data_IF_967348010564
#
_entry.id   IF_967348010564
#
_cell.length_a   1.000
_cell.length_b   1.000
_cell.length_c   1.000
_cell.angle_alpha   90.00
_cell.angle_beta   90.00
_cell.angle_gamma   90.00
#
_symmetry.space_group_name_H-M   'P 1'
#
loop_
_entity.id
_entity.type
_entity.pdbx_description
1 polymer ?
#
# COMPACT_ATOMS: atom_id res chain seq x y z
N UNK A 1 -27.94 18.04 -8.17
CA UNK A 1 -28.04 16.88 -7.63
C UNK A 1 -29.23 16.33 -8.66
N UNK A 2 -29.66 17.12 -9.28
CA UNK A 2 -30.76 16.22 -10.17
C UNK A 2 -30.23 15.67 -11.55
N UNK A 3 -29.10 16.32 -11.61
CA UNK A 3 -28.18 16.22 -13.35
C UNK A 3 -27.13 15.34 -12.92
N UNK A 4 -26.58 14.76 -11.90
CA UNK A 4 -25.92 13.81 -11.73
C UNK A 4 -26.26 12.56 -11.82
N UNK A 5 -25.17 11.56 -12.55
CA UNK A 5 -25.25 10.46 -13.06
C UNK A 5 -25.56 9.75 -11.56
N UNK A 6 -26.70 8.61 -11.48
CA UNK A 6 -27.10 8.00 -10.36
C UNK A 6 -26.07 7.32 -9.61
N UNK A 7 -25.17 6.62 -10.12
CA UNK A 7 -23.90 6.03 -9.69
C UNK A 7 -23.12 7.08 -8.57
N UNK A 8 -22.77 8.20 -8.81
CA UNK A 8 -22.60 9.26 -8.52
C UNK A 8 -22.67 9.96 -6.71
N UNK A 9 -24.36 10.13 -7.12
CA UNK A 9 -24.92 10.19 -5.85
C UNK A 9 -25.05 9.57 -4.81
N UNK A 10 -25.26 8.34 -5.25
CA UNK A 10 -25.27 7.25 -3.99
C UNK A 10 -23.66 7.55 -3.47
N UNK A 11 -22.50 6.97 -4.21
CA UNK A 11 -21.13 7.27 -3.45
C UNK A 11 -21.21 8.81 -2.64
N UNK A 12 -21.75 10.10 -3.16
CA UNK A 12 -21.56 11.31 -2.20
C UNK A 12 -22.54 10.95 -1.04
N UNK A 13 -24.17 10.41 -1.46
CA UNK A 13 -24.67 10.49 -0.25
C UNK A 13 -24.14 9.29 0.90
N UNK A 14 -23.26 8.79 0.68
CA UNK A 14 -22.43 7.41 2.01
C UNK A 14 -21.70 8.03 2.59
N UNK A 15 -21.06 9.40 1.79
CA UNK A 15 -20.06 9.54 2.76
C UNK A 15 -20.42 11.16 3.18
N UNK A 16 -21.25 11.72 2.37
CA UNK A 16 -21.83 13.26 3.00
C UNK A 16 -22.37 13.17 4.42
N UNK A 17 -22.24 12.01 5.13
CA UNK A 17 -23.10 12.06 6.39
C UNK A 17 -21.51 12.47 7.10
N UNK A 18 -21.13 13.68 7.86
CA UNK A 18 -20.53 14.04 8.93
C UNK A 18 -20.75 12.56 9.89
N UNK A 19 -19.31 12.37 10.40
CA UNK A 19 -19.59 11.74 11.54
C UNK A 19 -19.93 12.40 13.07
N UNK A 20 -21.28 11.59 13.32
CA UNK A 20 -21.66 12.07 14.80
C UNK A 20 -21.06 12.40 16.02
N UNK A 21 -20.30 13.51 16.06
CA UNK A 21 -19.48 13.80 17.52
C UNK A 21 -20.02 12.69 18.37
N UNK A 22 -19.09 11.82 18.59
CA UNK A 22 -18.76 10.67 19.33
C UNK A 22 -18.11 11.30 20.53
N UNK A 23 -19.02 11.89 21.75
CA UNK A 23 -18.22 12.16 22.57
C UNK A 23 -17.73 10.85 23.58
N UNK A 24 -16.29 11.48 23.58
CA UNK A 24 -15.75 10.33 24.65
C UNK A 24 -15.34 10.40 25.93
N UNK A 25 -15.81 10.45 26.95
CA UNK A 25 -15.44 10.90 28.06
C UNK A 25 -14.13 9.68 28.33
N UNK A 26 -13.07 10.77 29.01
CA UNK A 26 -11.90 10.25 29.29
C UNK A 26 -11.70 9.44 30.45
N UNK A 27 -11.55 8.34 30.64
CA UNK A 27 -11.07 7.80 32.22
C UNK A 27 -10.30 7.92 32.94
N UNK A 28 -10.29 8.78 34.06
CA UNK A 28 -9.76 9.18 35.12
C UNK A 28 -8.30 8.45 35.67
N UNK A 29 -7.07 8.87 35.57
CA UNK A 29 -5.99 8.46 35.92
C UNK A 29 -5.95 8.17 37.42
N UNK A 30 -5.96 7.08 37.78
CA UNK A 30 -5.23 7.22 39.50
C UNK A 30 -3.46 6.86 39.43
N UNK A 31 -3.63 7.28 40.62
CA UNK A 31 -1.80 7.59 40.83
C UNK A 31 -1.12 5.94 41.31
N UNK A 32 0.09 6.15 41.16
CA UNK A 32 0.78 4.58 41.20
C UNK A 32 2.39 4.71 41.62
N UNK A 33 2.79 5.25 42.36
CA UNK A 33 4.38 5.01 42.66
C UNK A 33 5.37 4.59 42.03
N UNK A 34 6.17 5.47 42.60
CA UNK A 34 7.63 5.63 41.64
C UNK A 34 8.50 4.19 42.38
N UNK A 35 9.44 3.66 41.66
CA UNK A 35 10.89 2.94 42.38
C UNK A 35 12.04 3.52 41.66
N UNK A 36 12.59 3.98 42.69
CA UNK A 36 14.09 4.34 42.92
C UNK A 36 15.24 3.28 42.26
N UNK A 37 16.26 3.49 41.28
CA UNK A 37 17.33 3.03 41.07
C UNK A 37 17.86 2.02 40.95
N UNK A 38 18.69 2.68 39.52
CA UNK A 38 19.77 1.67 39.05
C UNK A 38 20.62 2.48 38.19
N UNK A 39 21.79 3.01 38.45
CA UNK A 39 22.35 3.34 37.66
C UNK A 39 23.73 2.74 36.75
N UNK A 40 23.52 2.82 35.33
CA UNK A 40 23.99 2.73 34.35
C UNK A 40 25.53 3.08 34.09
N UNK A 41 26.43 2.47 33.96
CA UNK A 41 27.99 2.54 33.40
C UNK A 41 27.68 3.46 31.55
N UNK A 42 28.72 4.43 31.56
CA UNK A 42 28.97 4.78 30.24
C UNK A 42 29.67 4.34 29.14
N UNK A 43 29.18 3.60 27.74
CA UNK A 43 29.78 2.64 26.75
C UNK A 43 30.91 3.88 26.49
N UNK A 44 32.63 2.83 26.53
CA UNK A 44 33.93 3.83 25.63
C UNK A 44 33.61 3.52 24.40
N UNK A 45 34.07 4.77 23.65
CA UNK A 45 34.25 5.20 22.45
C UNK A 45 35.38 4.03 21.93
N UNK A 46 34.99 4.11 20.98
CA UNK A 46 36.29 3.06 19.84
C UNK A 46 36.32 4.29 18.53
N UNK A 47 37.60 4.80 18.18
CA UNK A 47 37.66 5.29 17.04
C UNK A 47 37.58 4.90 15.83
N UNK A 48 36.71 5.89 15.08
CA UNK A 48 36.94 5.53 13.06
C UNK A 48 38.20 6.02 12.40
N UNK A 49 38.76 4.93 12.20
CA UNK A 49 39.52 4.33 11.35
C UNK A 49 39.36 4.76 9.59
N UNK A 50 39.05 5.76 8.94
CA UNK A 50 38.60 5.81 7.80
C UNK A 50 39.45 4.81 6.76
N UNK A 51 38.95 4.09 5.52
CA UNK A 51 39.82 4.00 4.49
C UNK A 51 38.72 3.78 3.38
N UNK A 52 38.84 5.14 2.18
CA UNK A 52 37.89 4.87 1.19
C UNK A 52 38.61 4.00 -0.06
N UNK A 53 37.24 3.34 -0.50
CA UNK A 53 37.54 2.70 -1.44
C UNK A 53 36.17 3.31 -2.23
N UNK A 54 36.77 3.47 -3.35
CA UNK A 54 35.59 4.38 -4.82
C UNK A 54 35.42 3.00 -5.80
N UNK A 55 34.28 2.53 -5.90
CA UNK A 55 34.55 1.73 -7.04
C UNK A 55 33.12 2.08 -7.57
N UNK A 56 32.81 1.57 -9.14
CA UNK A 56 32.20 2.16 -10.09
C UNK A 56 30.87 1.34 -10.24
N UNK A 57 29.41 2.13 -9.80
CA UNK A 57 28.15 1.24 -10.18
C UNK A 57 27.97 1.81 -11.44
N UNK A 58 27.71 0.69 -12.23
CA UNK A 58 27.14 0.59 -13.60
C UNK A 58 25.56 0.72 -13.43
N UNK A 59 25.04 1.54 -13.56
CA UNK A 59 23.67 1.76 -13.53
C UNK A 59 22.88 1.22 -15.00
N UNK A 60 22.34 -0.06 -14.77
CA UNK A 60 21.12 -0.20 -15.63
C UNK A 60 19.99 -1.27 -15.42
N UNK A 61 18.75 -0.86 -15.38
CA UNK A 61 17.65 -2.34 -15.37
C UNK A 61 16.66 -2.28 -13.78
N UNK A 62 16.36 -0.96 -13.18
CA UNK A 62 15.52 -0.80 -12.15
C UNK A 62 14.19 -0.32 -12.93
N UNK A 63 13.91 0.08 -14.13
CA UNK A 63 12.87 0.73 -14.72
C UNK A 63 11.92 0.03 -15.15
N UNK A 64 12.31 -1.61 -15.84
CA UNK A 64 11.76 -2.03 -16.55
C UNK A 64 10.59 -3.32 -16.07
N UNK A 65 10.79 -3.27 -14.52
CA UNK A 65 9.98 -3.66 -13.52
C UNK A 65 8.70 -3.72 -12.94
N UNK A 66 8.27 -2.28 -12.48
CA UNK A 66 7.59 -1.75 -12.44
C UNK A 66 6.49 -1.58 -13.31
N UNK A 67 6.45 -1.39 -13.97
CA UNK A 67 5.44 -1.17 -15.52
C UNK A 67 4.82 -2.19 -16.21
N UNK A 68 5.54 -3.66 -15.63
CA UNK A 68 4.31 -4.98 -16.14
C UNK A 68 3.01 -5.30 -14.96
N UNK A 69 3.32 -4.64 -13.65
CA UNK A 69 2.35 -4.76 -12.84
C UNK A 69 0.64 -4.17 -13.18
N UNK A 70 1.35 -2.42 -13.44
CA UNK A 70 0.54 -1.69 -13.85
C UNK A 70 0.26 -1.83 -15.65
N UNK A 71 0.29 -2.70 -16.53
CA UNK A 71 0.20 -2.84 -17.75
C UNK A 71 -0.84 -3.88 -17.36
N UNK A 72 -0.71 -4.93 -16.42
CA UNK A 72 -1.59 -6.05 -16.85
C UNK A 72 -2.90 -5.24 -16.00
N UNK A 73 -3.03 -4.54 -14.89
CA UNK A 73 -4.05 -4.10 -14.42
C UNK A 73 -4.61 -2.88 -15.29
N UNK A 74 -4.16 -1.97 -16.41
CA UNK A 74 -4.08 -1.48 -17.48
C UNK A 74 -4.80 -2.30 -18.58
N UNK A 75 -4.19 -3.31 -18.48
CA UNK A 75 -4.90 -4.07 -20.00
C UNK A 75 -5.88 -4.59 -19.73
N UNK A 76 -6.67 -5.05 -18.65
CA UNK A 76 -7.74 -5.71 -17.97
C UNK A 76 -9.04 -4.43 -17.88
N UNK A 77 -8.37 -3.37 -17.48
CA UNK A 77 -9.16 -1.84 -17.46
C UNK A 77 -9.10 -1.69 -18.83
N UNK A 78 -8.86 -1.69 -19.78
CA UNK A 78 -8.52 -1.03 -21.02
C UNK A 78 -9.49 -2.02 -21.96
N UNK A 79 -9.75 -3.08 -21.85
CA UNK A 79 -10.70 -4.39 -22.03
C UNK A 79 -11.93 -3.75 -21.68
N UNK A 80 -12.15 -3.47 -20.56
CA UNK A 80 -13.63 -2.24 -20.40
C UNK A 80 -14.37 -1.27 -21.05
N UNK A 81 -15.81 -1.75 -21.90
CA UNK A 81 -16.26 -0.28 -22.67
C UNK A 81 -15.57 0.72 -22.53
N UNK A 82 -15.26 1.14 -20.98
CA UNK A 82 -15.09 2.52 -20.47
C UNK A 82 -13.67 3.23 -21.07
N UNK A 83 -12.71 2.42 -21.22
CA UNK A 83 -11.46 2.74 -21.94
C UNK A 83 -11.78 3.64 -23.11
N UNK A 84 -12.67 3.20 -24.14
CA UNK A 84 -12.36 3.94 -25.45
C UNK A 84 -13.22 5.52 -25.38
N UNK A 85 -13.86 6.12 -24.70
CA UNK A 85 -14.16 7.72 -24.32
C UNK A 85 -12.95 8.34 -24.35
N UNK A 86 -11.62 8.41 -23.85
CA UNK A 86 -10.54 8.84 -23.12
C UNK A 86 -9.86 9.51 -24.10
N UNK A 87 -9.51 8.23 -25.40
CA UNK A 87 -8.60 8.52 -26.23
C UNK A 87 -8.52 10.07 -27.25
N UNK A 88 -10.10 10.20 -27.62
CA UNK A 88 -9.86 11.37 -28.47
C UNK A 88 -9.35 12.46 -28.09
N UNK A 89 -9.51 12.93 -26.95
CA UNK A 89 -9.66 14.17 -26.41
C UNK A 89 -7.85 15.08 -26.16
N UNK A 90 -6.89 14.21 -26.42
CA UNK A 90 -5.68 14.94 -26.50
C UNK A 90 -4.77 15.77 -27.19
N UNK A 91 -5.69 16.25 -28.53
CA UNK A 91 -5.27 17.02 -29.46
C UNK A 91 -5.14 18.49 -29.71
N UNK A 92 -6.56 18.47 -28.78
CA UNK A 92 -7.58 19.90 -29.51
C UNK A 92 -7.37 21.11 -27.76
N UNK A 93 -6.39 20.83 -26.84
CA UNK A 93 -6.40 21.33 -25.86
C UNK A 93 -5.66 22.87 -25.57
N UNK A 94 -4.74 23.44 -26.82
CA UNK A 94 -4.16 24.57 -26.29
C UNK A 94 -4.87 25.39 -26.79
N UNK A 95 -5.81 25.91 -27.41
CA UNK A 95 -6.36 26.78 -28.02
C UNK A 95 -7.42 27.85 -27.72
N UNK A 96 -7.96 27.17 -26.74
CA UNK A 96 -9.65 27.34 -26.03
C UNK A 96 -9.49 28.26 -24.85
N UNK A 97 -8.33 28.59 -24.01
CA UNK A 97 -8.64 28.52 -22.99
C UNK A 97 -9.18 30.04 -22.59
N UNK A 98 -9.30 30.85 -23.48
CA UNK A 98 -9.26 32.66 -22.66
C UNK A 98 -10.36 33.20 -22.64
N UNK A 99 -11.55 32.25 -23.21
CA UNK A 99 -12.96 32.79 -23.61
C UNK A 99 -13.63 32.14 -21.86
N UNK A 100 -13.35 30.70 -21.71
CA UNK A 100 -14.17 30.19 -20.33
C UNK A 100 -13.87 30.50 -19.25
N UNK A 101 -13.34 31.70 -18.80
CA UNK A 101 -13.29 32.14 -16.94
C UNK A 101 -14.64 32.76 -16.57
N UNK A 102 -15.88 32.99 -17.44
CA UNK A 102 -16.94 33.18 -17.02
C UNK A 102 -17.32 31.89 -16.29
N UNK A 103 -17.58 31.76 -15.29
CA UNK A 103 -18.30 30.76 -13.98
C UNK A 103 -17.28 29.83 -13.32
N UNK A 104 -15.79 30.04 -13.26
CA UNK A 104 -15.21 29.41 -12.32
C UNK A 104 -15.01 30.00 -11.07
N UNK A 105 -14.38 28.88 -10.34
CA UNK A 105 -14.02 29.53 -8.73
C UNK A 105 -12.50 28.71 -8.92
N UNK A 106 -11.65 29.37 -8.19
CA UNK A 106 -10.42 28.25 -7.62
C UNK A 106 -10.93 27.72 -6.15
N UNK A 107 -10.53 26.70 -6.13
CA UNK A 107 -10.69 25.84 -5.18
C UNK A 107 -9.80 25.27 -4.30
N UNK A 108 -9.30 25.51 -3.27
CA UNK A 108 -7.87 25.51 -2.66
C UNK A 108 -8.18 24.80 -1.36
N UNK A 109 -7.62 23.47 -1.07
CA UNK A 109 -8.22 22.65 0.57
C UNK A 109 -6.78 22.23 0.69
N UNK A 110 -6.64 22.77 2.37
CA UNK A 110 -5.41 22.42 2.83
C UNK A 110 -5.46 21.67 4.38
N UNK A 111 -4.92 20.55 4.07
CA UNK A 111 -4.81 19.71 5.31
C UNK A 111 -3.63 19.93 6.26
N UNK A 112 -3.70 19.58 7.18
CA UNK A 112 -2.43 19.68 8.12
C UNK A 112 -2.90 18.71 9.23
N UNK A 113 -2.06 17.31 9.51
CA UNK A 113 -1.53 16.54 10.46
C UNK A 113 0.08 16.42 11.24
N UNK A 114 -0.75 16.12 12.43
CA UNK A 114 0.87 15.42 12.75
C UNK A 114 0.71 14.00 12.55
N UNK A 115 2.47 14.10 12.49
CA UNK A 115 2.28 12.25 12.21
C UNK A 115 3.73 11.70 13.23
N UNK A 116 3.66 10.37 13.05
CA UNK A 116 4.07 9.65 15.03
C UNK A 116 5.76 8.95 13.93
N UNK A 117 6.51 9.87 13.25
CA UNK A 117 7.48 9.86 12.67
C UNK A 117 8.49 10.30 11.91
N UNK A 118 9.63 10.27 11.38
CA UNK A 118 10.41 12.13 11.09
C UNK A 118 10.07 11.88 9.44
N UNK A 119 10.93 12.97 9.27
CA UNK A 119 10.26 13.44 8.22
C UNK A 119 10.39 12.34 6.43
N UNK A 120 11.34 11.88 6.59
CA UNK A 120 12.09 10.90 5.92
C UNK A 120 11.54 10.04 5.62
N UNK A 121 10.90 9.28 6.96
CA UNK A 121 10.14 7.94 7.16
C UNK A 121 8.96 8.10 6.71
N UNK A 122 8.06 9.64 7.23
CA UNK A 122 6.72 10.24 6.60
C UNK A 122 6.66 10.14 5.12
N UNK A 123 7.69 10.99 4.86
CA UNK A 123 7.68 11.07 3.13
C UNK A 123 7.78 9.74 2.34
N UNK A 124 8.53 8.89 2.75
CA UNK A 124 8.56 7.50 2.06
C UNK A 124 7.42 6.54 2.37
N UNK A 125 6.72 6.69 3.35
CA UNK A 125 5.50 5.72 3.39
C UNK A 125 4.38 6.35 2.74
N UNK A 126 4.21 7.87 2.49
CA UNK A 126 3.34 9.18 1.58
C UNK A 126 3.74 8.32 0.53
N UNK A 127 4.61 8.29 0.05
CA UNK A 127 5.18 7.61 -1.57
C UNK A 127 4.20 5.94 -1.79
N UNK A 128 4.89 5.19 -0.14
CA UNK A 128 4.51 4.20 -0.65
C UNK A 128 3.07 3.24 -0.87
N UNK A 129 2.60 4.54 0.02
CA UNK A 129 1.12 4.38 0.79
C UNK A 129 0.25 4.95 -0.02
N UNK A 130 0.27 6.48 0.09
CA UNK A 130 -0.58 6.84 -0.42
C UNK A 130 -0.59 7.32 -2.14
N UNK A 131 0.68 7.33 -2.42
CA UNK A 131 1.21 7.63 -4.22
C UNK A 131 0.54 6.45 -4.87
N UNK A 132 1.21 5.29 -4.37
CA UNK A 132 1.07 3.70 -5.20
C UNK A 132 -0.07 2.88 -4.71
N UNK A 133 -0.75 3.02 -3.80
CA UNK A 133 -1.99 2.62 -3.34
C UNK A 133 -3.01 2.93 -3.00
N UNK A 134 -3.01 4.69 -3.13
CA UNK A 134 -4.49 4.93 -3.25
C UNK A 134 -5.02 6.08 -1.76
N UNK A 135 -4.09 5.39 -0.97
CA UNK A 135 -4.57 5.91 0.57
C UNK A 135 -4.89 5.09 1.44
N UNK A 136 -5.73 4.03 0.78
CA UNK A 136 -7.06 3.31 1.49
C UNK A 136 -8.09 4.13 1.05
N UNK A 137 -8.51 5.15 0.00
CA UNK A 137 -9.51 5.42 -0.56
C UNK A 137 -9.64 4.49 -0.94
N UNK A 138 -11.38 4.34 -1.46
CA UNK A 138 -12.04 3.57 -2.19
C UNK A 138 -11.98 3.40 -3.72
N UNK A 139 -11.12 3.09 -3.84
CA UNK A 139 -10.21 3.84 -5.24
C UNK A 139 -9.06 2.19 -5.56
N UNK A 140 -9.11 2.41 -7.21
CA UNK A 140 -7.65 1.04 -7.47
C UNK A 140 -6.70 2.01 -7.74
N UNK A 141 -5.29 2.15 -7.55
CA UNK A 141 -4.52 2.56 -8.17
C UNK A 141 -3.70 1.81 -8.60
N UNK A 142 -3.19 2.24 -10.09
CA UNK A 142 -2.77 1.62 -10.59
C UNK A 142 -1.25 2.58 -10.78
N UNK A 143 -0.22 2.11 -10.07
CA UNK A 143 1.17 3.41 -10.26
C UNK A 143 2.39 2.66 -11.00
N UNK A 144 2.98 3.76 -11.93
CA UNK A 144 4.32 2.99 -13.38
C UNK A 144 5.35 2.93 -12.28
N UNK A 145 5.02 3.88 -10.30
CA UNK A 145 6.49 4.63 -9.74
C UNK A 145 6.77 4.98 -8.75
N UNK A 146 7.15 6.01 -8.62
CA UNK A 146 7.50 6.83 -7.47
C UNK A 146 8.74 7.67 -7.77
N UNK A 147 9.07 7.98 -8.73
CA UNK A 147 9.66 8.96 -9.33
C UNK A 147 9.23 10.41 -10.25
N UNK A 148 10.09 11.60 -9.96
CA UNK A 148 9.68 12.14 -10.85
C UNK A 148 9.40 12.20 -12.60
N UNK A 149 8.25 12.46 -12.57
CA UNK A 149 7.57 11.87 -14.17
C UNK A 149 6.73 10.57 -14.25
N UNK A 150 6.68 9.61 -12.71
CA UNK A 150 6.25 8.87 -13.17
C UNK A 150 4.13 9.38 -12.97
N UNK A 151 3.71 8.49 -13.68
CA UNK A 151 2.33 8.65 -13.62
C UNK A 151 1.12 7.37 -12.49
N UNK A 152 0.22 8.06 -11.85
CA UNK A 152 -0.56 6.88 -11.08
C UNK A 152 -2.65 7.06 -12.07
N UNK A 153 -2.75 6.32 -12.31
CA UNK A 153 -4.16 5.77 -12.65
C UNK A 153 -5.01 5.62 -11.20
N UNK A 154 -6.52 6.31 -11.21
CA UNK A 154 -7.39 6.08 -10.18
C UNK A 154 -8.37 5.47 -10.98
N UNK A 155 -9.31 4.03 -10.36
CA UNK A 155 -10.09 3.55 -10.86
C UNK A 155 -10.97 3.63 -9.55
N UNK A 156 -12.71 3.70 -10.23
CA UNK A 156 -13.22 3.50 -11.33
C UNK A 156 -13.35 5.17 -12.09
N UNK A 157 -12.62 6.37 -11.26
CA UNK A 157 -12.39 7.21 -11.68
C UNK A 157 -11.80 7.60 -13.33
N UNK A 158 -10.92 6.90 -13.38
CA UNK A 158 -10.30 6.99 -14.47
C UNK A 158 -9.31 8.08 -14.37
N UNK A 159 -9.55 8.86 -13.24
CA UNK A 159 -8.02 9.88 -13.15
C UNK A 159 -6.64 10.03 -13.40
N UNK A 160 -5.88 10.85 -13.93
CA UNK A 160 -4.20 10.54 -14.12
C UNK A 160 -3.56 11.67 -13.68
N UNK A 161 -2.56 11.14 -12.81
CA UNK A 161 -1.81 12.09 -11.88
C UNK A 161 -0.62 11.67 -12.16
N UNK A 162 0.30 13.17 -12.04
CA UNK A 162 2.26 12.69 -12.68
C UNK A 162 2.65 13.72 -11.31
N UNK A 163 3.58 12.50 -11.31
CA UNK A 163 4.21 13.48 -10.00
C UNK A 163 5.45 14.21 -10.88
N UNK A 164 5.39 15.92 -10.51
CA UNK A 164 6.04 16.75 -10.78
C UNK A 164 7.33 17.36 -9.79
N UNK A 165 7.51 16.80 -8.89
CA UNK A 165 8.41 16.72 -7.90
C UNK A 165 8.84 16.29 -7.00
N UNK A 166 9.97 15.96 -6.26
CA UNK A 166 10.43 14.89 -5.74
C UNK A 166 11.47 15.59 -4.47
N UNK A 167 11.40 16.22 -3.54
CA UNK A 167 12.47 16.90 -2.44
C UNK A 167 12.47 15.45 -1.08
N UNK A 168 13.60 14.43 -1.56
CA UNK A 168 13.41 13.35 -0.60
C UNK A 168 12.64 13.60 1.10
N UNK A 169 12.13 14.01 1.93
CA UNK A 169 11.92 13.76 3.23
C UNK A 169 11.53 15.53 3.47
N UNK A 170 11.47 16.35 2.43
CA UNK A 170 10.93 17.57 2.89
C UNK A 170 9.69 18.00 1.66
N UNK A 171 9.89 17.24 0.46
CA UNK A 171 8.10 17.86 -0.42
C UNK A 171 7.76 16.86 -1.69
N UNK A 172 6.80 17.12 -1.81
CA UNK A 172 5.77 16.16 -3.24
C UNK A 172 5.19 17.31 -3.92
N UNK A 173 5.46 16.94 -4.71
CA UNK A 173 4.26 18.13 -5.73
C UNK A 173 3.79 16.79 -7.10
N UNK A 174 2.55 17.29 -7.55
CA UNK A 174 1.74 16.10 -8.92
C UNK A 174 0.59 17.33 -8.92
N UNK A 175 0.53 16.59 -10.62
CA UNK A 175 -0.66 17.46 -10.98
C UNK A 175 -1.55 16.43 -11.54
N UNK A 176 -3.17 16.77 -11.92
CA UNK A 176 -3.68 15.59 -12.51
C UNK A 176 -4.00 15.96 -14.13
N UNK A 177 -3.35 15.25 -14.61
CA UNK A 177 -3.18 15.44 -16.20
C UNK A 177 -4.51 14.67 -17.34
N UNK A 178 -5.18 14.21 -16.61
CA UNK A 178 -6.33 13.56 -16.82
C UNK A 178 -7.63 13.47 -15.81
N UNK A 179 -8.49 14.15 -16.34
CA UNK A 179 -9.66 14.36 -14.58
C UNK A 179 -10.74 13.14 -14.95
N UNK A 180 -10.28 12.16 -15.95
CA UNK A 180 -11.51 11.11 -16.28
C UNK A 180 -12.66 11.86 -15.97
N UNK A 181 -13.66 11.16 -15.23
CA UNK A 181 -14.87 11.37 -14.80
C UNK A 181 -14.87 12.94 -14.07
N UNK A 182 -14.18 13.23 -13.56
CA UNK A 182 -14.31 14.57 -13.12
C UNK A 182 -14.95 15.39 -13.92
N UNK A 183 -15.77 15.46 -14.37
CA UNK A 183 -16.22 16.84 -15.85
C UNK A 183 -16.67 18.58 -15.18
N UNK A 184 -15.35 19.10 -15.65
CA UNK A 184 -15.35 20.39 -15.12
C UNK A 184 -14.52 20.79 -14.46
N UNK A 185 -13.63 19.97 -14.13
CA UNK A 185 -12.36 20.58 -12.99
C UNK A 185 -11.00 20.80 -14.02
N UNK A 186 -10.15 21.69 -13.85
CA UNK A 186 -8.82 21.96 -14.14
C UNK A 186 -7.79 22.28 -13.32
N UNK A 187 -6.75 22.26 -14.20
CA UNK A 187 -5.63 22.75 -13.17
C UNK A 187 -5.36 22.46 -12.16
N UNK A 188 -5.65 21.30 -11.45
CA UNK A 188 -5.38 20.52 -10.01
C UNK A 188 -4.01 20.61 -9.91
N UNK A 189 -3.73 20.64 -9.03
CA UNK A 189 -2.24 20.74 -8.89
C UNK A 189 -2.10 20.33 -6.71
N UNK A 190 -1.29 19.77 -6.38
CA UNK A 190 -1.22 19.65 -5.08
C UNK A 190 0.19 19.64 -4.66
N UNK A 191 0.86 19.82 -3.76
CA UNK A 191 2.11 19.81 -2.73
C UNK A 191 1.77 19.71 -1.72
N UNK A 192 2.68 18.33 -1.41
CA UNK A 192 2.86 17.68 0.28
C UNK A 192 3.69 17.98 0.93
N UNK A 193 3.83 18.99 1.88
CA UNK A 193 5.37 19.22 2.70
C UNK A 193 5.42 18.83 3.99
N UNK A 194 6.51 18.18 4.29
CA UNK A 194 6.78 17.44 5.48
C UNK A 194 8.30 18.38 6.53
N UNK A 195 7.54 18.87 7.65
CA UNK A 195 8.39 19.54 8.20
C UNK A 195 8.86 18.92 9.89
N UNK A 196 9.76 18.94 9.93
CA UNK A 196 9.98 18.25 11.25
C UNK A 196 9.56 19.27 12.55
N UNK A 197 9.17 18.35 13.33
CA UNK A 197 8.34 19.03 14.28
C UNK A 197 9.21 18.05 15.86
N UNK A 198 10.19 17.89 16.20
CA UNK A 198 11.12 17.02 16.97
C UNK A 198 11.36 15.78 16.94
N UNK A 199 10.93 14.74 16.97
CA UNK A 199 10.97 12.85 16.88
C UNK A 199 9.24 13.09 15.47
N UNK A 200 8.68 13.68 15.49
CA UNK A 200 7.50 13.81 14.42
C UNK A 200 7.50 14.59 13.38
N UNK A 201 6.45 14.55 12.65
CA UNK A 201 6.25 15.25 11.29
C UNK A 201 4.98 16.25 11.14
N UNK A 202 5.25 17.70 11.16
CA UNK A 202 3.98 18.00 10.62
C UNK A 202 3.81 17.91 8.92
N UNK A 203 2.79 17.24 8.34
CA UNK A 203 2.79 17.24 7.27
C UNK A 203 1.68 18.30 6.82
N UNK A 204 1.94 18.72 5.69
CA UNK A 204 0.87 20.21 4.81
C UNK A 204 0.62 19.22 3.66
N UNK A 205 -1.19 19.05 3.19
CA UNK A 205 -1.26 18.54 1.98
C UNK A 205 -2.35 20.35 1.19
N UNK A 206 -1.62 20.81 0.30
CA UNK A 206 -2.42 21.69 -0.41
C UNK A 206 -2.39 21.02 -1.54
N UNK A 207 -3.78 21.53 -1.86
CA UNK A 207 -4.55 21.35 -3.12
C UNK A 207 -4.99 22.39 -3.69
N UNK A 208 -4.86 22.31 -5.07
CA UNK A 208 -5.66 23.62 -5.71
C UNK A 208 -6.17 23.09 -7.23
N UNK A 209 -7.05 23.75 -7.33
CA UNK A 209 -7.86 23.46 -8.93
C UNK A 209 -9.08 24.51 -8.84
N UNK A 210 -9.76 24.48 -10.23
CA UNK A 210 -10.62 25.24 -10.98
C UNK A 210 -11.68 24.28 -10.88
N UNK A 211 -13.23 24.99 -10.34
CA UNK A 211 -14.14 24.00 -10.48
C UNK A 211 -15.38 25.15 -10.88
N UNK A 212 -16.51 24.58 -11.37
CA UNK A 212 -17.73 25.54 -11.82
C UNK A 212 -18.31 25.98 -10.56
N UNK A 213 -18.11 27.12 -10.45
CA UNK A 213 -19.24 28.09 -9.19
C UNK A 213 -19.86 27.52 -8.67
N UNK A 214 -20.71 26.87 -9.65
CA UNK A 214 -21.86 26.58 -8.78
C UNK A 214 -21.63 25.10 -7.45
N UNK A 215 -20.84 24.24 -7.89
CA UNK A 215 -20.28 23.25 -7.60
C UNK A 215 -18.68 23.86 -6.29
N UNK A 216 -18.08 24.62 -6.37
CA UNK A 216 -16.72 24.79 -5.88
C UNK A 216 -17.26 24.39 -4.63
N UNK A 217 -17.67 24.71 -3.75
CA UNK A 217 -18.24 24.14 -2.14
C UNK A 217 -18.50 22.55 -1.99
N UNK A 218 -19.06 21.78 -3.16
CA UNK A 218 -18.92 20.49 -2.76
C UNK A 218 -17.52 19.85 -3.04
N UNK A 219 -16.93 20.69 -4.52
CA UNK A 219 -15.46 19.62 -4.53
C UNK A 219 -14.73 20.21 -3.64
N UNK A 220 -14.68 21.49 -3.03
CA UNK A 220 -13.95 21.93 -1.57
C UNK A 220 -14.29 20.64 -0.29
N UNK A 221 -15.39 20.02 -0.21
CA UNK A 221 -15.93 19.63 0.89
C UNK A 221 -15.45 17.81 0.67
N UNK A 222 -15.77 17.76 -0.97
CA UNK A 222 -14.97 16.21 -1.06
C UNK A 222 -13.72 16.02 -0.84
N UNK A 223 -13.10 17.42 -1.77
CA UNK A 223 -11.26 17.23 -1.49
C UNK A 223 -10.75 17.18 -0.13
N UNK A 224 -11.22 17.99 0.26
CA UNK A 224 -11.28 17.75 1.99
C UNK A 224 -11.23 16.29 2.81
N UNK A 225 -12.63 15.83 2.58
CA UNK A 225 -12.64 14.72 2.65
C UNK A 225 -11.91 13.77 2.00
N UNK A 226 -11.39 13.32 1.66
CA UNK A 226 -10.74 12.19 0.87
C UNK A 226 -9.40 12.50 1.05
N UNK A 227 -8.72 13.80 1.08
CA UNK A 227 -7.41 14.01 1.65
C UNK A 227 -7.11 13.96 3.33
N UNK A 228 -8.58 14.40 3.84
CA UNK A 228 -8.51 13.91 5.03
C UNK A 228 -8.26 12.47 5.78
N UNK A 229 -9.17 11.36 4.96
CA UNK A 229 -9.33 10.16 5.28
C UNK A 229 -7.71 9.68 4.78
N UNK A 230 -7.52 10.07 3.80
CA UNK A 230 -5.75 9.79 3.46
C UNK A 230 -4.99 9.64 4.64
N UNK A 231 -5.18 10.75 4.74
CA UNK A 231 -3.96 11.39 6.26
C UNK A 231 -4.16 10.70 7.34
N UNK A 232 -5.69 10.62 7.78
CA UNK A 232 -5.86 9.66 9.17
C UNK A 232 -5.75 8.24 8.68
N UNK A 233 -5.59 7.56 7.30
CA UNK A 233 -4.84 6.38 7.43
C UNK A 233 -3.06 6.15 6.85
N UNK A 234 -3.10 6.91 6.79
CA UNK A 234 -1.09 7.26 6.39
C UNK A 234 -0.74 7.36 8.45
N UNK A 235 -1.57 8.10 8.93
CA UNK A 235 -1.29 7.82 10.67
C UNK A 235 -0.82 6.81 11.17
N UNK A 236 -2.17 6.26 10.50
CA UNK A 236 -2.38 4.43 11.35
C UNK A 236 -1.44 3.75 10.68
N UNK A 237 -0.95 3.85 9.47
CA UNK A 237 -0.15 2.86 9.04
C UNK A 237 1.27 3.32 9.69
N UNK A 238 1.75 3.97 9.74
CA UNK A 238 2.92 4.85 10.65
C UNK A 238 2.88 4.58 12.38
N UNK A 239 1.62 4.27 12.42
CA UNK A 239 1.70 3.57 14.13
C UNK A 239 1.79 2.25 14.32
N UNK A 240 1.72 1.50 13.07
CA UNK A 240 2.09 0.11 12.73
C UNK A 240 0.98 -0.86 12.78
N UNK A 241 0.71 -2.28 12.12
CA UNK A 241 -0.06 -3.65 12.35
C UNK A 241 -1.36 -2.92 13.83
N UNK A 242 -2.74 -3.32 13.63
CA UNK A 242 -2.69 -3.36 14.32
C UNK A 242 -3.93 -4.56 15.33
N UNK A 243 -3.55 -5.44 13.44
CA UNK A 243 -4.09 -7.12 14.17
C UNK A 243 -2.69 -7.33 13.40
N UNK A 244 -2.89 -9.37 13.71
CA UNK A 244 -2.18 -10.07 13.56
C UNK A 244 -2.80 -11.52 13.25
N UNK A 245 -2.39 -12.03 12.50
CA UNK A 245 -3.16 -13.81 12.47
C UNK A 245 -1.91 -14.95 12.68
N UNK A 246 -1.53 -15.60 13.45
CA UNK A 246 -0.71 -16.34 13.32
C UNK A 246 -1.47 -17.90 13.16
N UNK A 247 -1.30 -18.46 12.44
CA UNK A 247 -1.46 -19.86 12.39
C UNK A 247 0.09 -21.08 12.06
N UNK A 248 -0.07 -22.13 12.79
CA UNK A 248 1.34 -23.18 12.72
C UNK A 248 0.25 -24.43 11.94
N UNK A 249 1.48 -25.34 11.64
CA UNK A 249 0.86 -26.49 10.82
C UNK A 249 2.26 -26.77 10.90
N UNK A 250 2.57 -28.14 10.98
CA UNK A 250 3.32 -29.17 10.89
C UNK A 250 2.91 -30.26 9.60
N UNK A 251 4.39 -30.27 8.48
CA UNK A 251 4.47 -30.85 7.41
C UNK A 251 5.84 -32.03 7.19
N UNK A 252 5.66 -33.39 6.40
CA UNK A 252 6.36 -34.43 6.31
C UNK A 252 7.52 -33.74 5.30
N UNK A 253 7.80 -32.78 5.17
CA UNK A 253 9.31 -32.74 4.53
C UNK A 253 10.27 -31.73 5.13
N UNK A 254 11.16 -31.66 4.28
CA UNK A 254 12.67 -30.78 4.71
C UNK A 254 12.02 -29.12 4.34
N UNK A 255 12.48 -28.28 5.48
CA UNK A 255 12.61 -26.64 5.76
C UNK A 255 12.30 -26.30 4.26
N UNK A 256 13.66 -26.42 3.37
CA UNK A 256 13.79 -26.12 1.81
C UNK A 256 12.94 -26.51 1.16
N UNK A 257 12.39 -27.73 1.33
CA UNK A 257 11.15 -28.67 0.28
C UNK A 257 10.49 -27.92 0.91
N UNK A 258 9.41 -27.46 1.88
CA UNK A 258 8.71 -26.68 1.99
C UNK A 258 8.47 -25.58 1.55
N UNK A 259 9.35 -24.98 1.78
CA UNK A 259 9.69 -23.80 1.29
C UNK A 259 9.49 -23.55 -0.30
N UNK A 260 9.81 -24.49 -1.12
CA UNK A 260 9.91 -25.06 -2.55
C UNK A 260 8.21 -25.21 -2.83
N UNK A 261 7.97 -26.01 -2.26
CA UNK A 261 6.46 -26.55 -2.17
C UNK A 261 5.61 -25.04 -2.27
N UNK A 262 6.10 -24.18 -0.97
CA UNK A 262 4.96 -23.20 -0.99
C UNK A 262 5.06 -22.38 -1.91
N UNK A 263 6.20 -21.88 -2.38
CA UNK A 263 6.41 -20.98 -3.71
C UNK A 263 5.53 -21.91 -5.14
N UNK A 264 5.89 -22.93 -5.39
CA UNK A 264 5.15 -24.02 -6.59
C UNK A 264 3.52 -24.13 -6.24
N UNK A 265 3.11 -24.49 -4.99
CA UNK A 265 2.19 -24.85 -5.23
C UNK A 265 0.94 -23.35 -4.75
N UNK A 266 1.46 -23.16 -3.45
CA UNK A 266 0.69 -21.99 -2.54
C UNK A 266 0.86 -20.69 -3.59
N UNK A 267 1.85 -20.40 -3.85
CA UNK A 267 2.41 -18.90 -4.56
C UNK A 267 1.55 -19.22 -6.01
N UNK A 268 2.66 -19.56 -6.82
CA UNK A 268 2.39 -19.93 -8.09
C UNK A 268 0.80 -20.60 -8.48
N UNK A 269 0.27 -21.61 -8.05
CA UNK A 269 -0.54 -22.29 -8.03
C UNK A 269 -1.87 -21.96 -7.44
N UNK A 270 -1.62 -21.05 -6.13
CA UNK A 270 -3.08 -20.78 -6.17
C UNK A 270 -3.59 -22.18 -4.34
N UNK A 271 -2.41 -23.04 -4.54
CA UNK A 271 -2.34 -23.63 -3.13
C UNK A 271 -4.11 -24.33 -3.09
N UNK A 272 -5.23 -24.92 -3.60
CA UNK A 272 -6.04 -25.54 -4.38
C UNK A 272 -6.94 -24.46 -3.65
N UNK A 273 -6.96 -23.06 -3.56
CA UNK A 273 -8.32 -22.62 -2.97
C UNK A 273 -9.53 -22.44 -4.35
N UNK A 274 -10.46 -22.63 -3.83
CA UNK A 274 -11.44 -21.90 -5.41
C UNK A 274 -11.67 -21.12 -5.60
N UNK A 275 -11.69 -21.48 -7.48
CA UNK A 275 -11.27 -19.89 -8.23
C UNK A 275 -9.87 -20.44 -9.15
N UNK A 276 -9.74 -19.58 -10.33
CA UNK A 276 -8.90 -19.92 -11.25
C UNK A 276 -7.42 -19.48 -10.42
N UNK A 277 -6.34 -20.56 -11.16
CA UNK A 277 -4.97 -20.25 -10.34
C UNK A 277 -4.37 -18.43 -10.39
N UNK A 278 -3.75 -18.27 -9.86
CA UNK A 278 -3.52 -16.99 -9.88
C UNK A 278 -2.30 -16.69 -11.11
N UNK A 279 -2.14 -15.52 -11.74
CA UNK A 279 -1.98 -15.21 -12.69
C UNK A 279 0.08 -14.61 -12.20
N UNK A 280 1.00 -15.06 -12.76
CA UNK A 280 2.75 -14.44 -12.74
C UNK A 280 2.61 -12.92 -13.52
N UNK A 281 2.57 -11.62 -12.75
CA UNK A 281 2.54 -10.65 -13.38
C UNK A 281 3.75 -10.43 -13.96
N UNK A 282 4.94 -10.77 -12.22
CA UNK A 282 6.35 -10.46 -12.74
C UNK A 282 6.83 -11.89 -12.07
N UNK A 283 7.87 -12.26 -12.88
CA UNK A 283 8.94 -13.21 -12.23
C UNK A 283 9.37 -12.98 -10.91
N UNK A 284 9.57 -12.14 -11.13
CA UNK A 284 10.96 -11.60 -9.76
C UNK A 284 12.28 -12.08 -10.32
N UNK A 285 13.13 -12.05 -9.08
CA UNK A 285 14.45 -12.21 -9.10
C UNK A 285 14.29 -14.18 -9.12
N UNK A 286 15.02 -14.42 -10.35
CA UNK A 286 15.05 -16.02 -10.61
C UNK A 286 15.73 -17.35 -10.16
N UNK A 287 16.71 -16.56 -8.88
CA UNK A 287 17.06 -17.62 -7.90
C UNK A 287 16.66 -17.00 -6.52
N UNK A 288 15.59 -16.11 -6.26
CA UNK A 288 14.76 -16.16 -4.59
C UNK A 288 13.49 -15.88 -4.95
N UNK A 289 12.87 -15.68 -6.01
CA UNK A 289 11.43 -15.17 -6.12
C UNK A 289 11.14 -13.78 -5.56
N UNK A 290 12.15 -12.51 -5.18
CA UNK A 290 12.14 -11.72 -4.56
C UNK A 290 11.67 -10.93 -5.62
N UNK A 291 10.59 -10.36 -5.64
CA UNK A 291 9.81 -9.64 -6.30
C UNK A 291 9.48 -9.82 -6.98
N UNK A 292 8.52 -11.08 -7.38
CA UNK A 292 7.61 -12.25 -7.96
C UNK A 292 6.26 -11.52 -7.31
N UNK A 293 5.59 -11.03 -8.68
CA UNK A 293 4.16 -10.53 -8.24
C UNK A 293 2.96 -11.36 -9.28
N UNK A 294 1.77 -11.80 -8.12
CA UNK A 294 0.69 -12.66 -8.43
C UNK A 294 -0.34 -11.63 -8.53
N UNK A 295 -1.43 -12.29 -9.73
CA UNK A 295 -2.63 -11.37 -9.36
C UNK A 295 -4.07 -12.70 -9.26
N UNK A 296 -4.51 -12.53 -8.05
CA UNK A 296 -5.12 -13.35 -7.45
C UNK A 296 -6.87 -12.98 -7.82
N UNK A 297 -7.54 -14.00 -9.14
CA UNK A 297 -8.72 -13.59 -9.47
C UNK A 297 -9.63 -14.53 -9.20
N UNK A 298 -10.71 -13.95 -9.18
CA UNK A 298 -11.58 -12.44 -9.11
C UNK A 298 -11.09 -12.22 -7.58
N UNK A 299 -10.55 -11.11 -6.60
CA UNK A 299 -11.56 -9.52 -7.29
C UNK A 299 -10.08 -9.07 -7.81
N UNK A 300 -9.00 -9.44 -8.53
CA UNK A 300 -8.14 -9.07 -8.22
C UNK A 300 -7.02 -8.26 -7.41
N UNK A 301 -7.07 -9.27 -6.57
CA UNK A 301 -5.44 -8.58 -5.72
C UNK A 301 -4.15 -9.13 -6.27
N UNK A 302 -3.15 -8.13 -5.87
CA UNK A 302 -1.98 -8.17 -6.73
C UNK A 302 -0.94 -8.16 -5.14
N UNK A 303 -0.19 -9.69 -5.20
CA UNK A 303 0.86 -9.77 -4.02
C UNK A 303 2.18 -9.69 -4.70
N UNK A 304 3.11 -9.44 -3.72
CA UNK A 304 4.20 -9.79 -4.18
C UNK A 304 5.28 -9.98 -3.32
N UNK A 305 6.22 -10.85 -3.23
CA UNK A 305 7.43 -11.28 -2.67
C UNK A 305 8.16 -10.23 -2.41
N UNK A 306 8.39 -10.05 -1.21
CA UNK A 306 9.79 -8.72 -0.64
C UNK A 306 11.13 -9.33 -0.14
N UNK A 307 11.10 -10.32 0.24
CA UNK A 307 11.96 -11.13 0.51
C UNK A 307 11.65 -12.74 0.56
N UNK A 308 13.20 -13.31 0.74
CA UNK A 308 13.38 -15.22 1.02
C UNK A 308 14.61 -14.60 1.49
N UNK A 309 14.19 -15.85 2.58
CA UNK A 309 15.92 -15.83 3.07
C UNK A 309 16.09 -17.47 3.15
N UNK A 310 16.93 -18.01 3.63
CA UNK A 310 17.61 -18.95 2.91
C UNK A 310 18.49 -19.49 3.28
N UNK A 311 19.65 -18.38 4.43
CA UNK A 311 20.53 -18.59 4.68
C UNK A 311 20.72 -19.05 5.69
N UNK A 312 19.52 -19.17 6.91
CA UNK A 312 19.62 -20.32 7.86
C UNK A 312 19.77 -22.05 7.80
N UNK A 313 19.46 -22.04 6.32
CA UNK A 313 19.10 -23.40 5.59
C UNK A 313 20.36 -24.02 5.52
N UNK A 314 21.69 -23.05 5.27
CA UNK A 314 22.84 -23.58 5.33
C UNK A 314 23.97 -24.43 6.93
N UNK A 315 23.32 -24.41 7.61
CA UNK A 315 23.56 -25.34 9.22
C UNK A 315 24.72 -24.03 9.29
N UNK A 316 24.82 -22.56 9.66
CA UNK A 316 25.91 -21.51 9.87
C UNK A 316 26.03 -22.09 11.74
N UNK A 317 27.31 -22.06 11.83
CA UNK A 317 27.74 -23.13 12.61
C UNK A 317 27.74 -22.67 14.56
N UNK A 318 26.68 -21.95 14.60
CA UNK A 318 26.51 -21.34 16.08
C UNK A 318 25.48 -22.04 16.73
N UNK A 319 24.06 -22.16 16.20
CA UNK A 319 22.64 -22.36 16.34
C UNK A 319 21.91 -23.62 15.99
N UNK A 320 22.67 -24.19 14.54
CA UNK A 320 22.03 -25.55 14.64
C UNK A 320 20.80 -25.99 13.76
N UNK A 321 19.87 -24.54 14.24
CA UNK A 321 18.66 -24.59 13.62
C UNK A 321 18.61 -24.12 12.30
N UNK A 322 18.25 -25.17 11.31
CA UNK A 322 17.74 -25.16 9.43
C UNK A 322 16.59 -24.66 9.88
N UNK A 323 16.41 -22.92 9.37
CA UNK A 323 15.52 -22.37 8.93
C UNK A 323 15.10 -21.25 7.57
N UNK A 324 14.47 -21.11 7.22
CA UNK A 324 13.99 -20.38 6.12
C UNK A 324 12.95 -19.62 5.77
N UNK A 325 12.62 -18.24 5.17
CA UNK A 325 11.27 -17.93 5.54
C UNK A 325 10.96 -17.23 4.18
N UNK A 326 9.90 -16.59 4.28
CA UNK A 326 9.32 -15.47 3.16
C UNK A 326 8.50 -14.99 3.76
N UNK A 327 8.56 -13.22 3.00
CA UNK A 327 8.04 -12.23 3.67
C UNK A 327 7.11 -11.48 1.96
N UNK A 328 5.67 -10.98 2.01
CA UNK A 328 5.14 -11.02 1.07
C UNK A 328 4.16 -10.01 1.93
N UNK A 329 3.51 -8.98 0.79
CA UNK A 329 2.62 -8.03 0.69
C UNK A 329 1.57 -8.13 -0.49
N UNK A 330 0.14 -7.37 -0.19
CA UNK A 330 -0.54 -6.94 -1.05
C UNK A 330 -0.47 -5.52 -1.37
N UNK A 331 -0.56 -5.52 -2.54
CA UNK A 331 0.22 -4.05 -2.79
C UNK A 331 -1.42 -3.12 -3.65
N UNK A 332 -2.58 -3.71 -3.81
CA UNK A 332 -3.47 -2.87 -4.02
C UNK A 332 -4.64 -3.86 -2.93
N UNK A 333 -4.61 -3.46 -1.86
CA UNK A 333 -5.73 -3.64 -0.81
C UNK A 333 -6.86 -2.31 -0.88
N UNK A 334 -8.12 -3.37 -1.25
CA UNK A 334 -8.87 -2.14 -1.17
C UNK A 334 -10.70 -3.00 -1.09
N UNK A 335 -11.16 -1.83 -0.54
CA UNK A 335 -13.20 -2.34 -0.77
C UNK A 335 -13.64 -3.38 -2.12
N UNK A 336 -12.66 -2.80 -2.95
CA UNK A 336 -13.22 -3.49 -4.47
C UNK A 336 -12.14 -4.66 -4.95
N UNK A 337 -11.27 -5.25 -4.09
CA UNK A 337 -10.46 -6.47 -4.17
C UNK A 337 -11.01 -7.54 -3.40
N UNK A 338 -11.88 -6.80 -2.47
CA UNK A 338 -12.75 -7.52 -1.48
C UNK A 338 -11.70 -7.77 -0.35
N UNK A 339 -10.55 -6.83 0.37
CA UNK A 339 -9.99 -7.37 1.03
C UNK A 339 -9.43 -5.97 1.88
N UNK A 340 -10.36 -5.08 2.58
CA UNK A 340 -10.66 -3.79 2.81
C UNK A 340 -9.33 -3.88 3.96
N UNK A 341 -8.27 -3.42 3.55
CA UNK A 341 -7.21 -3.02 4.68
C UNK A 341 -6.45 -2.42 4.28
N UNK A 342 -5.78 -1.21 4.68
CA UNK A 342 -4.86 -0.55 4.64
C UNK A 342 -3.49 -0.74 4.45
N UNK A 343 -3.13 -1.88 5.10
CA UNK A 343 -1.90 -3.01 5.04
C UNK A 343 -2.03 -4.24 5.53
N UNK A 344 -0.94 -4.93 4.60
CA UNK A 344 -0.95 -6.64 4.58
C UNK A 344 0.29 -7.03 4.94
N UNK A 345 1.04 -7.56 5.09
CA UNK A 345 2.26 -8.66 5.22
C UNK A 345 2.23 -9.88 5.87
N UNK A 346 2.61 -11.04 5.05
CA UNK A 346 2.48 -11.79 5.66
C UNK A 346 4.16 -12.53 5.37
N UNK A 347 4.71 -13.17 6.21
CA UNK A 347 5.62 -13.58 6.90
C UNK A 347 5.42 -15.42 6.83
N UNK A 348 6.00 -16.14 6.42
CA UNK A 348 6.11 -17.40 5.87
C UNK A 348 7.13 -18.42 6.99
N UNK A 349 7.15 -18.64 7.79
CA UNK A 349 8.69 -19.31 8.70
C UNK A 349 8.63 -20.69 8.37
N UNK A 350 9.93 -21.33 8.09
CA UNK A 350 9.76 -22.70 7.65
C UNK A 350 11.34 -23.43 8.42
N UNK A 351 10.57 -23.96 10.11
CA UNK A 351 11.65 -24.10 11.33
C UNK A 351 11.90 -25.98 11.09
N UNK A 352 13.44 -26.22 11.18
CA UNK A 352 13.07 -28.03 11.39
C UNK A 352 12.38 -28.06 12.91
N UNK A 353 11.96 -29.03 12.46
CA UNK A 353 10.92 -29.84 13.58
C UNK A 353 12.03 -31.00 14.20
N UNK A 354 12.10 -30.95 15.59
CA UNK A 354 12.48 -32.07 16.30
C UNK A 354 12.65 -33.50 15.53
N UNK A 355 11.71 -34.04 15.27
CA UNK A 355 11.49 -35.29 14.96
C UNK A 355 11.40 -34.89 13.61
N UNK A 356 12.05 -34.44 12.65
CA UNK A 356 11.83 -34.15 11.07
C UNK A 356 10.74 -33.86 10.74
N UNK A 357 10.77 -32.99 9.19
CA UNK A 357 9.69 -32.78 8.62
C UNK A 357 10.18 -30.97 9.04
N UNK A 358 8.97 -30.04 9.23
CA UNK A 358 9.07 -29.01 8.97
C UNK A 358 8.14 -28.27 10.12
N UNK A 359 8.20 -27.52 10.92
CA UNK A 359 7.36 -26.92 12.01
C UNK A 359 7.12 -25.39 10.69
N UNK A 360 5.95 -24.97 10.05
CA UNK A 360 5.57 -23.80 9.50
C UNK A 360 4.47 -22.72 10.15
N UNK A 361 5.30 -21.81 10.38
CA UNK A 361 4.28 -20.71 11.04
C UNK A 361 4.21 -19.84 10.27
N UNK A 362 3.04 -19.59 9.66
CA UNK A 362 2.67 -18.25 8.56
C UNK A 362 2.07 -17.21 9.68
N UNK A 363 2.52 -15.57 9.64
CA UNK A 363 2.04 -14.82 10.22
C UNK A 363 1.78 -13.78 9.30
N UNK A 364 0.40 -12.75 9.39
CA UNK A 364 -0.32 -12.25 8.70
C UNK A 364 -0.29 -11.05 9.51
N UNK A 365 0.34 -10.07 9.47
CA UNK A 365 -0.11 -8.42 10.07
C UNK A 365 -1.06 -7.73 8.97
N UNK A 366 -2.05 -7.14 9.49
CA UNK A 366 -2.83 -6.00 8.89
C UNK A 366 -3.22 -5.20 9.46
N UNK A 367 -3.65 -4.32 8.85
CA UNK A 367 -4.29 -2.58 9.59
C UNK A 367 -5.69 -2.56 8.73
N UNK A 368 -6.82 -2.90 9.30
CA UNK A 368 -8.22 -3.01 8.44
C UNK A 368 -8.58 -1.91 8.39
N UNK A 369 -9.43 -1.53 7.67
CA UNK A 369 -10.31 -0.17 7.20
C UNK A 369 -11.22 -0.08 8.80
N UNK A 370 -11.79 1.15 8.85
CA UNK A 370 -12.81 1.29 10.05
C UNK A 370 -13.84 0.28 9.93
N UNK A 371 -14.40 -0.29 10.51
CA UNK A 371 -15.24 -1.32 11.16
C UNK A 371 -15.31 -2.70 10.22
N UNK A 372 -14.02 -2.84 9.75
CA UNK A 372 -13.64 -4.07 8.44
C UNK A 372 -12.64 -4.82 9.78
N UNK A 373 -12.80 -4.91 10.85
CA UNK A 373 -11.62 -5.67 11.31
C UNK A 373 -11.86 -6.84 11.80
N UNK A 374 -13.04 -7.51 12.13
CA UNK A 374 -13.68 -8.85 12.63
C UNK A 374 -13.63 -9.35 11.46
N UNK A 375 -14.05 -8.74 9.94
CA UNK A 375 -14.46 -9.68 8.55
C UNK A 375 -12.74 -9.76 8.21
N UNK A 376 -11.93 -9.00 8.29
CA UNK A 376 -10.90 -8.83 7.69
C UNK A 376 -9.82 -10.23 8.43
N UNK A 377 -9.69 -10.24 10.24
CA UNK A 377 -9.30 -11.33 10.82
C UNK A 377 -9.75 -12.88 10.21
N UNK A 378 -11.30 -12.55 10.35
CA UNK A 378 -11.57 -14.54 10.05
C UNK A 378 -11.66 -14.47 8.56
N UNK A 379 -11.48 -13.53 7.74
CA UNK A 379 -11.38 -14.42 6.11
C UNK A 379 -9.93 -14.64 5.96
N UNK A 380 -8.73 -13.84 6.84
CA UNK A 380 -7.65 -14.01 6.77
C UNK A 380 -6.91 -15.72 7.43
N UNK A 381 -7.51 -15.71 8.25
CA UNK A 381 -7.64 -17.06 9.16
C UNK A 381 -8.35 -18.13 8.53
N UNK A 382 -9.10 -17.67 7.55
CA UNK A 382 -9.66 -19.10 7.01
C UNK A 382 -9.30 -19.44 5.59
N UNK A 383 -8.49 -18.27 5.20
CA UNK A 383 -7.88 -18.41 3.82
C UNK A 383 -6.22 -19.14 4.32
N UNK A 384 -5.95 -18.79 4.96
CA UNK A 384 -4.31 -19.03 5.06
C UNK A 384 -4.39 -20.57 5.79
N UNK A 385 -5.65 -20.76 6.43
CA UNK A 385 -5.89 -22.21 7.44
C UNK A 385 -6.14 -22.98 6.53
N UNK A 386 -6.98 -22.51 5.62
CA UNK A 386 -7.07 -23.52 4.09
C UNK A 386 -6.13 -23.97 3.68
N UNK A 387 -5.15 -22.87 3.28
CA UNK A 387 -3.66 -23.37 2.63
C UNK A 387 -2.80 -23.83 3.14
N UNK A 388 -2.49 -24.23 4.26
CA UNK A 388 -1.79 -24.64 5.60
C UNK A 388 -2.45 -26.01 5.15
N UNK A 389 -3.61 -26.42 5.28
CA UNK A 389 -4.10 -28.17 5.38
C UNK A 389 -4.11 -28.35 3.97
N UNK A 390 -4.30 -27.73 2.91
CA UNK A 390 -3.90 -28.38 1.61
C UNK A 390 -1.96 -28.30 1.20
N UNK A 391 -1.13 -27.72 1.84
CA UNK A 391 -0.11 -27.91 1.82
C UNK A 391 0.24 -29.14 2.15
N UNK A 392 0.18 -29.32 3.80
CA UNK A 392 -0.15 -30.65 4.44
C UNK A 392 -0.67 -31.72 3.47
N UNK A 393 -1.75 -31.64 2.86
CA UNK A 393 -2.04 -32.82 2.25
C UNK A 393 -1.00 -33.28 0.92
N UNK A 394 -0.29 -31.71 0.18
CA UNK A 394 0.21 -32.13 -0.73
C UNK A 394 1.85 -32.95 -0.63
N UNK A 395 2.27 -32.51 0.89
CA UNK A 395 3.46 -32.77 1.35
C UNK A 395 3.55 -34.48 2.25
N UNK A 396 2.11 -35.07 2.14
CA UNK A 396 2.25 -36.33 2.24
C UNK A 396 1.81 -36.69 3.63
N UNK A 397 0.67 -36.05 4.04
CA UNK A 397 -0.18 -36.64 4.71
C UNK A 397 -1.56 -36.98 4.16
#
# INVERSE_FOLDING_TARGET
VQSMPHGFAMWALAFARPPAALHLSAPEASHGVRPSGASVPSPHDPQQHGVGCRGPWTGCSRARMAASGAAALTAFLRLSPLAALGASARSRRRRCCARAAEGCTEVRVRVERRLPAPPGEAWEVWLQYVWRQGGGLPVLCAADGASCGDLRALYPLGMQEELVSLDRGTSISYQVTDFGLFLGLTDHCASVLFTPEGSETVLVWDVRFSAPSALGRFWEAFTFFNVGTALANLERVLQGPRGSTSLAARVAAEPMESLAAWMDFIWRSGGGLPGPAPEIVAEGQRSTGVGCTRLIQPPGLIERILRVDTAGAKGGAGTGEVSCFVVYTVDNPSFFTLYPVVFHRGTVEFRQAQHGGTDLVWTVQFLPLPACGGYVESFTSLVVGTLLRNLRTKLGE
#
